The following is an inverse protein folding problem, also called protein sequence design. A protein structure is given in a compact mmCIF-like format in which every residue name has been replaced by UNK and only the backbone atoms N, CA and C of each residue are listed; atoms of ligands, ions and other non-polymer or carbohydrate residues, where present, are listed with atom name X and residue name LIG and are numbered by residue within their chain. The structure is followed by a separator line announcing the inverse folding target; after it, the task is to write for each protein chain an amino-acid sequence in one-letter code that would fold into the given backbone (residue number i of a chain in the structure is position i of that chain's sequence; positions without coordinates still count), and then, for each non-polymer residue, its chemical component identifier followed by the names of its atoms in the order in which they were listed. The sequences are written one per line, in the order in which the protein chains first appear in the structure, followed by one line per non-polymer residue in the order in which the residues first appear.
data_IF_763893920801
#
_entry.id   IF_763893920801
#
_cell.length_a   1.000
_cell.length_b   1.000
_cell.length_c   1.000
_cell.angle_alpha   90.00
_cell.angle_beta   90.00
_cell.angle_gamma   90.00
#
_symmetry.space_group_name_H-M   'P 1'
#
loop_
_entity.id
_entity.type
_entity.pdbx_description
1 polymer ?
#
# COMPACT_ATOMS: atom_id res chain seq x y z
N UNK A 1 -3.81 -7.49 8.95
CA UNK A 1 -2.98 -7.16 10.08
C UNK A 1 -1.64 -7.76 9.96
N UNK A 2 -0.55 -7.35 9.69
CA UNK A 2 0.92 -7.42 10.29
C UNK A 2 0.96 -7.63 11.86
N UNK A 3 1.46 -8.41 12.03
CA UNK A 3 2.47 -8.63 13.94
C UNK A 3 3.47 -7.91 13.18
N UNK A 4 3.62 -6.49 13.85
CA UNK A 4 4.59 -5.73 13.60
C UNK A 4 5.94 -6.20 14.73
N UNK A 5 5.73 -7.10 15.53
CA UNK A 5 6.87 -7.82 15.74
C UNK A 5 7.77 -9.54 14.83
N UNK A 6 6.70 -9.17 14.51
CA UNK A 6 7.07 -11.07 14.00
C UNK A 6 7.32 -11.05 12.18
N UNK A 7 6.77 -9.23 12.05
CA UNK A 7 6.54 -9.00 10.02
C UNK A 7 5.84 -10.25 8.98
N UNK A 8 4.67 -11.01 9.86
CA UNK A 8 4.14 -11.78 8.94
C UNK A 8 2.75 -11.43 8.92
N UNK A 9 2.56 -11.84 7.56
CA UNK A 9 0.94 -11.17 7.22
C UNK A 9 -0.07 -12.04 7.81
N UNK A 10 -0.73 -12.36 8.63
CA UNK A 10 -1.90 -13.19 9.21
C UNK A 10 -2.79 -13.47 7.94
N UNK A 11 -2.88 -14.85 7.97
CA UNK A 11 -3.66 -15.51 6.83
C UNK A 11 -5.18 -15.14 6.50
N UNK A 12 -5.61 -14.19 7.50
CA UNK A 12 -7.19 -14.05 7.55
C UNK A 12 -7.16 -12.55 7.28
N UNK A 13 -8.62 -12.90 6.03
CA UNK A 13 -8.77 -11.62 5.31
C UNK A 13 -9.52 -10.56 6.40
N UNK A 14 -8.78 -9.78 6.36
CA UNK A 14 -9.43 -8.72 7.46
C UNK A 14 -10.34 -7.51 7.09
N UNK A 15 -11.59 -7.12 7.46
CA UNK A 15 -12.48 -6.41 6.65
C UNK A 15 -12.07 -4.96 7.01
N UNK A 16 -11.58 -4.68 8.12
CA UNK A 16 -11.20 -3.57 8.60
C UNK A 16 -10.23 -3.25 9.29
N UNK A 17 -9.70 -2.15 9.29
CA UNK A 17 -8.47 -1.87 10.39
C UNK A 17 -9.05 -0.91 11.19
N UNK A 18 -7.91 -0.83 12.42
CA UNK A 18 -8.09 0.20 13.75
C UNK A 18 -7.22 1.18 13.07
N UNK A 19 -6.82 2.09 13.97
CA UNK A 19 -5.74 3.50 13.97
C UNK A 19 -4.38 2.13 14.49
N UNK A 20 -3.19 2.91 14.27
CA UNK A 20 -2.10 2.15 14.59
C UNK A 20 -1.99 0.76 14.28
N UNK A 21 -2.85 0.04 13.22
CA UNK A 21 -2.55 -1.21 12.33
C UNK A 21 -1.77 -0.75 11.24
N UNK A 22 -0.65 -1.86 10.81
CA UNK A 22 -0.08 -2.01 9.80
C UNK A 22 -0.37 -3.61 8.93
N UNK A 23 -1.10 -3.39 7.68
CA UNK A 23 -1.37 -3.67 6.85
C UNK A 23 -0.84 -3.18 5.36
N UNK A 24 -0.85 -5.01 4.58
CA UNK A 24 -0.92 -5.06 3.17
C UNK A 24 -2.09 -5.04 2.35
N UNK A 25 -2.11 -3.95 1.68
CA UNK A 25 -3.50 -3.51 0.69
C UNK A 25 -2.67 -2.89 -0.48
N UNK A 26 -4.43 -3.23 -1.54
CA UNK A 26 -3.74 -3.20 -3.33
C UNK A 26 -4.72 -1.69 -2.78
N UNK A 27 -3.43 -0.83 -3.71
CA UNK A 27 -4.38 0.96 -3.89
C UNK A 27 -5.05 0.81 -5.29
N UNK A 28 -5.97 1.49 -5.70
CA UNK A 28 -6.03 1.70 -7.33
C UNK A 28 -6.92 3.48 -7.17
N UNK A 29 -6.45 3.84 -8.42
CA UNK A 29 -6.19 5.12 -8.57
C UNK A 29 -6.96 5.60 -9.48
N UNK A 30 -8.04 6.73 -9.68
CA UNK A 30 -8.67 7.27 -11.09
C UNK A 30 -7.55 7.39 -11.88
N UNK A 31 -6.54 8.42 -11.96
CA UNK A 31 -5.59 8.84 -12.11
C UNK A 31 -4.15 8.36 -12.48
N UNK A 32 -3.43 8.21 -14.00
CA UNK A 32 -2.21 7.80 -14.17
C UNK A 32 -1.42 8.93 -13.11
N UNK A 33 -1.10 7.71 -12.09
CA UNK A 33 0.30 8.25 -11.50
C UNK A 33 1.74 7.41 -11.45
N UNK A 34 2.67 8.48 -11.75
CA UNK A 34 3.98 7.80 -11.33
C UNK A 34 4.85 7.65 -9.99
N UNK A 35 5.20 6.13 -9.60
CA UNK A 35 4.93 5.63 -8.49
C UNK A 35 5.87 4.63 -8.57
N UNK A 36 7.10 4.57 -7.62
CA UNK A 36 8.53 3.33 -7.32
C UNK A 36 8.33 2.63 -6.49
N UNK A 37 9.04 1.32 -6.22
CA UNK A 37 8.89 0.51 -5.21
C UNK A 37 9.88 0.68 -4.81
N UNK A 38 9.70 0.81 -3.19
CA UNK A 38 10.69 1.24 -1.78
C UNK A 38 12.27 0.90 -2.07
N UNK A 39 12.39 -0.70 -3.07
CA UNK A 39 13.34 -1.40 -3.30
C UNK A 39 14.50 -0.63 -4.31
N UNK A 40 13.34 0.22 -4.97
CA UNK A 40 14.41 0.69 -6.83
C UNK A 40 14.77 2.44 -6.88
N UNK A 41 13.93 2.76 -5.62
CA UNK A 41 13.43 4.29 -5.64
C UNK A 41 13.41 4.56 -3.82
N UNK A 42 14.38 5.00 -3.10
CA UNK A 42 13.55 5.64 -1.33
C UNK A 42 13.17 6.48 -1.73
N UNK A 43 13.31 7.52 -2.69
CA UNK A 43 12.28 8.96 -2.66
C UNK A 43 11.45 9.08 -3.27
N UNK A 44 10.83 8.19 -3.84
CA UNK A 44 9.65 7.97 -5.35
C UNK A 44 8.44 7.28 -4.60
N UNK A 45 8.83 6.37 -3.58
CA UNK A 45 8.00 5.22 -2.71
C UNK A 45 6.87 5.83 -2.00
N UNK A 46 7.35 6.59 -1.08
CA UNK A 46 6.84 7.52 0.04
C UNK A 46 5.20 7.74 -0.64
N UNK A 47 3.72 7.55 0.03
CA UNK A 47 2.70 7.88 -0.17
C UNK A 47 2.08 8.38 1.08
N UNK A 48 0.79 9.29 0.95
CA UNK A 48 0.00 9.41 2.04
C UNK A 48 -1.63 9.24 1.39
N UNK A 49 -2.38 8.63 2.47
CA UNK A 49 -4.02 9.04 2.07
C UNK A 49 -4.19 9.81 2.90
N UNK A 50 -5.00 10.57 2.48
CA UNK A 50 -5.65 12.24 3.06
C UNK A 50 -7.19 12.09 3.24
N UNK A 51 -7.69 12.22 3.81
CA UNK A 51 -9.66 12.19 4.15
C UNK A 51 -9.71 13.39 5.12
N UNK A 52 -10.63 14.69 4.70
CA UNK A 52 -11.05 15.41 5.59
C UNK A 52 -10.22 16.08 5.71
N UNK A 53 -8.64 16.94 5.03
CA UNK A 53 -7.56 17.53 6.06
C UNK A 53 -6.51 16.63 6.88
N UNK A 54 -7.16 15.53 6.53
CA UNK A 54 -6.31 15.08 7.60
C UNK A 54 -5.34 14.02 7.38
N UNK A 55 -4.55 13.24 7.38
CA UNK A 55 -3.13 12.30 6.94
C UNK A 55 -3.85 10.84 7.86
N UNK A 56 -4.16 9.94 6.65
CA UNK A 56 -4.92 8.42 7.82
C UNK A 56 -3.90 7.68 7.46
N UNK A 57 -2.95 7.49 6.31
CA UNK A 57 -2.07 6.85 6.08
C UNK A 57 -1.07 7.66 5.61
N UNK A 58 0.16 6.32 6.33
CA UNK A 58 1.60 7.30 5.77
C UNK A 58 2.16 5.45 5.19
N UNK A 59 2.42 5.55 4.06
CA UNK A 59 2.52 3.71 2.87
C UNK A 59 3.52 4.35 2.55
N UNK A 60 3.93 2.86 2.44
CA UNK A 60 4.82 2.35 1.45
C UNK A 60 4.93 1.10 0.33
N UNK A 61 5.41 1.41 -1.04
CA UNK A 61 5.57 1.19 -2.33
C UNK A 61 6.09 -0.51 -1.83
N UNK A 62 5.20 -1.55 -1.81
CA UNK A 62 6.39 -2.88 -2.13
C UNK A 62 5.95 -3.74 -3.61
N UNK A 63 5.06 -3.77 -4.44
CA UNK A 63 4.67 -3.84 -5.05
C UNK A 63 4.24 -3.03 -6.13
N UNK A 64 4.58 -2.91 -7.33
CA UNK A 64 3.50 -2.64 -8.59
C UNK A 64 2.66 -3.46 -9.26
N UNK A 65 1.45 -3.58 -10.12
CA UNK A 65 1.12 -4.70 -10.74
C UNK A 65 1.97 -4.69 -11.83
N UNK A 66 2.14 -6.06 -12.51
CA UNK A 66 2.61 -6.61 -13.82
C UNK A 66 1.92 -5.81 -15.10
N UNK A 67 2.50 -4.96 -15.54
CA UNK A 67 1.82 -4.36 -17.15
C UNK A 67 1.59 -5.46 -17.91
N UNK A 68 1.37 -6.49 -17.95
CA UNK A 68 1.59 -7.60 -19.00
C UNK A 68 0.17 -9.00 -18.37
N UNK A 69 -0.61 -9.09 -18.64
CA UNK A 69 -1.82 -9.89 -19.06
C UNK A 69 -3.43 -9.86 -18.36
N UNK A 70 -3.69 -9.28 -19.72
CA UNK A 70 -5.25 -9.10 -19.94
C UNK A 70 -5.53 -7.84 -21.44
N UNK A 71 -5.59 -8.52 -22.39
CA UNK A 71 -6.04 -8.02 -23.51
C UNK A 71 -5.75 -8.55 -24.98
N UNK A 72 -6.31 -10.13 -25.03
CA UNK A 72 -6.36 -10.37 -26.23
C UNK A 72 -8.06 -11.10 -25.55
#
# INVERSE_FOLDING_TARGET
KIDQKAKKPMKKKVPFVKNGAVVVCRVQVNNIICIEKFSDFPQLWRFTLRSEGKTIVVGKVTALPSLGGGGA
#
